data_IF_014012526336
#
_entry.id   IF_014012526336
#
_cell.length_a   1.000
_cell.length_b   1.000
_cell.length_c   1.000
_cell.angle_alpha   90.00
_cell.angle_beta   90.00
_cell.angle_gamma   90.00
#
_symmetry.space_group_name_H-M   'P 1'
#
loop_
_entity.id
_entity.type
_entity.pdbx_description
1 polymer ?
#
# COMPACT_ATOMS: atom_id res chain seq x y z
N UNK A 1 0.00 31.98 -29.90
CA UNK A 1 0.43 30.71 -30.39
C UNK A 1 -0.17 29.89 -29.75
N UNK A 2 -0.48 28.73 -30.17
CA UNK A 2 -1.20 27.58 -29.68
C UNK A 2 -0.15 26.55 -29.11
N UNK A 3 0.28 26.15 -28.14
CA UNK A 3 0.85 25.07 -27.84
C UNK A 3 0.64 23.62 -27.86
N UNK A 4 0.78 22.97 -28.25
CA UNK A 4 0.21 21.50 -27.79
C UNK A 4 1.35 20.81 -27.27
N UNK A 5 1.12 20.26 -25.92
CA UNK A 5 2.32 19.59 -25.02
C UNK A 5 1.63 18.55 -25.08
N UNK A 6 2.76 17.13 -25.08
CA UNK A 6 2.39 16.00 -25.68
C UNK A 6 2.70 15.47 -24.32
N UNK A 7 1.55 14.50 -23.94
CA UNK A 7 1.49 14.14 -22.69
C UNK A 7 2.81 12.80 -22.46
N UNK A 8 3.34 12.65 -21.27
CA UNK A 8 4.53 12.11 -21.09
C UNK A 8 5.49 12.80 -21.19
N UNK A 9 5.75 14.23 -21.50
CA UNK A 9 6.97 15.18 -21.41
C UNK A 9 7.44 14.83 -20.12
N UNK A 10 8.67 15.22 -20.01
CA UNK A 10 9.06 16.00 -18.43
C UNK A 10 9.62 17.16 -18.33
N UNK A 11 9.97 17.22 -16.79
CA UNK A 11 10.28 18.43 -16.39
C UNK A 11 11.78 18.64 -17.19
N UNK A 12 11.63 19.86 -17.55
CA UNK A 12 13.09 20.59 -18.37
C UNK A 12 13.19 20.37 -20.00
N UNK A 13 12.23 19.61 -20.43
CA UNK A 13 11.74 19.40 -21.82
C UNK A 13 11.58 20.30 -22.47
N UNK A 14 12.29 20.53 -23.53
CA UNK A 14 11.23 21.45 -24.85
C UNK A 14 10.83 21.18 -26.11
N UNK A 15 9.79 21.60 -26.34
CA UNK A 15 8.77 21.26 -27.54
C UNK A 15 9.22 22.67 -28.59
N UNK A 16 9.82 21.79 -30.01
CA UNK A 16 10.48 22.76 -30.86
C UNK A 16 8.95 23.13 -31.84
N UNK A 17 9.02 24.48 -31.95
CA UNK A 17 7.90 24.72 -33.38
C UNK A 17 8.84 25.31 -34.25
N UNK A 18 8.61 24.67 -35.25
CA UNK A 18 9.11 25.13 -36.72
C UNK A 18 8.77 26.29 -37.21
N UNK A 19 9.31 27.47 -37.70
CA UNK A 19 9.05 28.78 -38.05
C UNK A 19 8.27 29.79 -37.53
N UNK A 20 7.98 29.53 -36.30
CA UNK A 20 7.62 30.80 -35.17
C UNK A 20 8.54 31.03 -34.18
N UNK A 21 9.96 31.40 -34.86
CA UNK A 21 10.52 31.96 -33.98
C UNK A 21 10.83 33.27 -34.62
N UNK A 22 12.03 34.20 -34.35
CA UNK A 22 12.62 35.28 -35.07
C UNK A 22 12.54 35.48 -36.71
N UNK A 23 12.35 37.10 -36.93
CA UNK A 23 12.57 36.61 -38.62
C UNK A 23 14.15 36.53 -38.48
N UNK A 24 14.38 36.09 -40.00
CA UNK A 24 15.62 35.80 -40.23
C UNK A 24 16.30 36.79 -40.99
N UNK A 25 17.33 37.37 -40.55
CA UNK A 25 18.69 38.54 -41.28
C UNK A 25 18.17 38.87 -42.40
N UNK A 26 18.45 39.49 -43.29
CA UNK A 26 18.61 40.03 -45.13
C UNK A 26 16.80 39.24 -45.32
N UNK A 27 16.03 38.81 -44.75
CA UNK A 27 14.86 38.17 -45.68
C UNK A 27 15.00 36.87 -45.77
N UNK A 28 16.13 36.31 -44.69
CA UNK A 28 15.80 35.02 -44.49
C UNK A 28 14.58 34.09 -43.98
N UNK A 29 14.66 32.66 -43.83
CA UNK A 29 13.37 31.77 -43.07
C UNK A 29 13.50 32.56 -41.42
N UNK A 30 12.18 32.35 -41.19
CA UNK A 30 12.30 32.21 -39.47
C UNK A 30 12.95 31.61 -38.88
N UNK A 31 13.29 31.51 -37.84
CA UNK A 31 13.72 30.48 -36.64
C UNK A 31 12.47 29.79 -36.00
N UNK A 32 13.02 28.55 -35.29
CA UNK A 32 12.15 27.91 -34.96
C UNK A 32 12.51 28.83 -33.39
N UNK A 33 10.92 28.53 -32.75
CA UNK A 33 10.67 28.97 -31.09
C UNK A 33 10.82 27.19 -30.42
N UNK A 34 11.87 27.59 -29.63
CA UNK A 34 12.03 26.79 -28.58
C UNK A 34 10.95 27.06 -26.90
N UNK A 35 9.81 25.80 -26.90
CA UNK A 35 9.01 25.97 -25.78
C UNK A 35 9.85 25.28 -24.33
N UNK A 36 10.61 25.73 -23.33
CA UNK A 36 10.31 24.70 -22.24
C UNK A 36 9.36 24.71 -21.51
N UNK A 37 8.97 23.06 -20.91
CA UNK A 37 7.85 22.57 -20.36
C UNK A 37 8.31 22.59 -18.79
N UNK A 38 8.25 23.05 -18.10
CA UNK A 38 8.10 23.05 -16.57
C UNK A 38 7.46 22.19 -15.85
N UNK A 39 7.12 21.09 -15.39
CA UNK A 39 6.45 20.51 -14.54
C UNK A 39 6.33 20.29 -12.78
N UNK A 40 5.14 20.84 -12.47
CA UNK A 40 5.29 21.23 -10.98
C UNK A 40 4.85 19.76 -10.67
N UNK A 41 5.10 19.93 -9.38
CA UNK A 41 5.48 18.70 -8.44
C UNK A 41 3.85 18.29 -8.32
N UNK A 42 3.32 17.03 -8.32
CA UNK A 42 2.07 16.74 -8.04
C UNK A 42 2.15 16.37 -6.26
N UNK A 43 1.38 17.03 -5.39
CA UNK A 43 1.08 16.52 -4.04
C UNK A 43 0.80 14.92 -3.62
N UNK A 44 0.31 14.04 -4.47
CA UNK A 44 0.29 12.85 -3.94
C UNK A 44 1.42 11.80 -4.59
N UNK A 45 1.30 12.06 -6.09
CA UNK A 45 2.16 11.38 -7.01
C UNK A 45 3.73 11.40 -7.47
N UNK A 46 4.72 10.71 -7.38
CA UNK A 46 6.11 10.94 -7.21
C UNK A 46 6.04 10.21 -8.83
N UNK A 47 6.73 11.21 -9.45
CA UNK A 47 7.48 10.74 -10.68
C UNK A 47 8.89 10.32 -10.67
N UNK A 48 8.89 9.04 -11.72
CA UNK A 48 10.73 8.36 -11.91
C UNK A 48 10.45 7.66 -13.54
N UNK A 49 11.17 8.55 -14.12
CA UNK A 49 11.18 8.28 -15.68
C UNK A 49 9.62 8.18 -16.20
N UNK A 50 9.16 7.34 -16.55
CA UNK A 50 7.61 6.82 -16.60
C UNK A 50 6.76 5.86 -15.84
N UNK A 51 7.60 5.81 -14.82
CA UNK A 51 7.09 4.99 -13.84
C UNK A 51 6.36 6.29 -12.85
N UNK A 52 5.01 5.64 -11.88
CA UNK A 52 4.59 6.70 -10.92
C UNK A 52 4.89 5.81 -9.53
N UNK A 53 4.99 6.97 -8.58
CA UNK A 53 4.91 6.32 -6.87
C UNK A 53 4.43 7.19 -6.20
N UNK A 54 3.27 6.42 -5.29
CA UNK A 54 2.34 6.95 -4.33
C UNK A 54 2.21 6.21 -3.17
N UNK A 55 1.84 6.49 -1.88
CA UNK A 55 1.30 6.07 -1.31
C UNK A 55 -0.18 5.77 -1.00
N UNK A 56 -0.82 4.69 -0.28
CA UNK A 56 -1.94 4.87 0.21
C UNK A 56 -2.19 4.12 1.43
N UNK A 57 -3.23 5.01 2.12
CA UNK A 57 -3.64 4.55 3.79
C UNK A 57 -4.56 3.39 3.78
N UNK A 58 -4.44 2.70 4.92
CA UNK A 58 -5.43 1.29 4.35
C UNK A 58 -5.33 1.48 5.85
N UNK A 59 -6.60 0.93 6.52
CA UNK A 59 -6.53 0.53 7.97
C UNK A 59 -6.01 -0.47 8.04
N UNK A 60 -6.11 -0.77 9.89
CA UNK A 60 -5.73 -1.89 10.11
C UNK A 60 -6.71 -3.02 9.93
N UNK A 61 -7.89 -3.00 10.23
CA UNK A 61 -8.77 -3.88 10.01
C UNK A 61 -8.92 -4.93 8.48
N UNK A 62 -8.28 -3.84 7.69
CA UNK A 62 -8.30 -3.66 5.57
C UNK A 62 -6.81 -4.45 5.80
N UNK A 63 -6.07 -4.32 6.39
CA UNK A 63 -4.57 -4.75 6.45
C UNK A 63 -4.75 -6.43 6.87
N UNK A 64 -5.42 -6.50 7.77
CA UNK A 64 -5.35 -7.90 8.58
C UNK A 64 -6.45 -9.01 8.15
N UNK A 65 -7.82 -8.48 7.74
CA UNK A 65 -8.78 -9.28 6.90
C UNK A 65 -8.71 -9.37 5.65
N UNK A 66 -8.17 -8.11 4.87
CA UNK A 66 -8.04 -8.23 3.70
C UNK A 66 -9.62 -7.45 3.28
N UNK A 67 -9.67 -7.39 1.70
CA UNK A 67 -10.69 -6.41 1.18
C UNK A 67 -10.64 -5.19 0.53
N UNK A 68 -11.60 -5.16 -0.28
CA UNK A 68 -11.28 -3.41 -1.33
C UNK A 68 -11.16 -2.39 -0.96
N UNK A 69 -10.31 -2.16 -1.60
CA UNK A 69 -9.40 -0.55 -1.84
C UNK A 69 -9.45 0.05 -2.73
N UNK A 70 -9.91 1.63 -2.52
CA UNK A 70 -9.77 2.58 -3.74
C UNK A 70 -8.35 2.96 -3.50
N UNK A 71 -7.59 2.97 -5.00
CA UNK A 71 -6.36 3.81 -5.23
C UNK A 71 -6.17 4.91 -6.21
N UNK A 72 -5.91 5.90 -6.18
CA UNK A 72 -6.07 6.73 -7.10
C UNK A 72 -4.83 6.56 -7.89
N UNK A 73 -5.01 6.37 -8.99
CA UNK A 73 -3.83 7.44 -10.19
C UNK A 73 -4.37 8.34 -10.67
N UNK A 74 -3.34 8.56 -12.01
CA UNK A 74 -3.18 9.19 -13.08
C UNK A 74 -4.64 9.38 -14.14
N UNK A 75 -4.86 8.40 -14.03
CA UNK A 75 -6.19 7.93 -14.80
C UNK A 75 -7.35 7.88 -14.16
N UNK A 76 -7.53 8.22 -13.08
CA UNK A 76 -8.43 8.18 -11.72
C UNK A 76 -8.55 7.28 -11.01
N UNK A 77 -9.43 6.53 -10.41
CA UNK A 77 -9.82 5.46 -9.24
C UNK A 77 -9.90 4.24 -9.59
N UNK A 78 -8.78 2.99 -9.16
CA UNK A 78 -9.04 1.55 -9.60
C UNK A 78 -9.24 0.81 -7.77
N UNK A 79 -9.99 -0.21 -8.07
CA UNK A 79 -10.35 -0.81 -7.18
C UNK A 79 -8.99 -2.12 -6.98
N UNK A 80 -8.62 -2.09 -5.47
CA UNK A 80 -7.57 -3.47 -5.41
C UNK A 80 -7.96 -3.72 -4.32
N UNK A 81 -7.99 -5.25 -4.35
CA UNK A 81 -8.26 -6.51 -3.87
C UNK A 81 -6.98 -6.63 -2.71
N UNK A 82 -6.96 -6.01 -1.52
CA UNK A 82 -5.66 -6.30 -0.31
C UNK A 82 -6.31 -7.53 -0.11
N UNK A 83 -4.75 -8.21 0.21
CA UNK A 83 -4.61 -9.97 0.71
C UNK A 83 -5.01 -9.91 2.32
N UNK A 84 -5.40 -10.49 3.19
CA UNK A 84 -5.64 -10.84 4.39
C UNK A 84 -4.14 -10.97 4.70
N UNK A 85 -3.52 -10.14 6.43
CA UNK A 85 -2.24 -10.17 6.64
C UNK A 85 -1.25 -9.37 5.71
N UNK A 86 -1.50 -8.21 5.10
CA UNK A 86 -0.86 -7.10 4.65
C UNK A 86 -0.01 -6.81 5.35
N UNK A 87 1.17 -6.33 5.00
CA UNK A 87 1.80 -5.69 6.29
C UNK A 87 1.93 -4.40 5.64
N UNK A 88 2.54 -3.48 6.43
CA UNK A 88 2.89 -1.83 5.74
C UNK A 88 3.73 -2.25 5.28
N UNK A 89 4.18 -1.08 4.13
CA UNK A 89 5.20 -0.77 3.10
C UNK A 89 5.10 -2.01 2.29
N UNK A 90 4.12 -2.74 1.93
CA UNK A 90 3.81 -3.65 0.99
C UNK A 90 3.71 -2.52 0.24
N UNK A 91 4.27 -2.79 -1.42
CA UNK A 91 4.53 -2.34 -2.58
C UNK A 91 3.41 -3.28 -3.47
N UNK A 92 2.81 -2.44 -4.26
CA UNK A 92 2.17 -3.40 -5.03
C UNK A 92 2.27 -2.47 -6.65
N UNK A 93 2.57 -3.26 -7.02
CA UNK A 93 2.33 -2.67 -9.13
C UNK A 93 1.00 -2.53 -9.75
N UNK A 94 0.94 -1.38 -10.13
CA UNK A 94 -0.26 -1.39 -10.99
C UNK A 94 0.43 -1.13 -12.53
N UNK A 95 -0.03 -2.36 -13.20
CA UNK A 95 0.47 -2.54 -14.39
C UNK A 95 -0.16 -1.20 -15.81
N UNK A 96 0.71 -0.70 -16.45
CA UNK A 96 0.50 0.60 -17.31
C UNK A 96 -0.05 1.45 -17.01
N UNK A 97 -0.35 2.22 -15.67
CA UNK A 97 -0.56 3.03 -14.75
C UNK A 97 0.41 3.83 -14.60
N UNK A 98 1.63 4.11 -15.08
CA UNK A 98 2.51 5.11 -15.69
C UNK A 98 2.06 6.40 -16.18
N UNK A 99 3.14 6.98 -16.73
CA UNK A 99 3.34 8.35 -17.99
C UNK A 99 3.79 7.07 -19.26
N UNK A 100 2.66 7.68 -20.02
CA UNK A 100 2.83 7.33 -21.59
C UNK A 100 4.63 7.57 -21.86
N UNK A 101 5.07 6.99 -22.69
CA UNK A 101 6.11 7.19 -23.49
C UNK A 101 6.33 8.23 -25.03
N UNK A 102 6.66 9.18 -24.91
CA UNK A 102 6.73 10.43 -25.89
C UNK A 102 7.01 9.84 -27.42
N UNK A 103 7.46 8.64 -27.49
CA UNK A 103 7.60 8.03 -28.80
C UNK A 103 6.92 6.95 -28.76
N UNK A 104 6.53 6.65 -28.26
CA UNK A 104 4.88 5.78 -28.65
C UNK A 104 4.23 5.74 -27.18
N UNK A 105 2.94 6.28 -27.72
CA UNK A 105 1.97 6.35 -26.53
C UNK A 105 1.00 5.09 -26.10
N UNK A 106 1.51 3.74 -26.89
CA UNK A 106 0.79 2.90 -26.49
C UNK A 106 1.67 1.92 -25.34
N UNK A 107 3.03 2.40 -24.96
CA UNK A 107 4.03 1.93 -23.96
C UNK A 107 3.90 3.09 -22.45
N UNK A 108 3.19 2.71 -22.01
CA UNK A 108 3.45 3.32 -20.11
C UNK A 108 4.17 2.89 -19.19
N UNK A 109 4.77 3.36 -18.46
CA UNK A 109 5.40 2.81 -17.59
C UNK A 109 4.08 2.22 -16.26
N UNK A 110 4.50 1.86 -15.30
CA UNK A 110 3.83 1.29 -13.89
C UNK A 110 3.54 2.15 -12.51
N UNK A 111 2.56 2.11 -12.47
CA UNK A 111 2.36 2.86 -10.70
C UNK A 111 2.61 1.98 -9.71
N UNK A 112 3.27 2.31 -8.56
CA UNK A 112 3.79 1.37 -7.66
C UNK A 112 3.33 2.10 -6.61
N UNK A 113 2.33 1.72 -5.75
CA UNK A 113 1.50 1.90 -4.42
C UNK A 113 2.09 1.89 -3.44
N UNK A 114 2.34 2.19 -2.65
CA UNK A 114 3.17 1.53 -1.46
C UNK A 114 1.95 1.60 -0.36
N UNK A 115 0.88 0.65 0.54
CA UNK A 115 0.61 0.56 1.19
C UNK A 115 0.69 0.59 2.41
N UNK A 116 0.05 1.76 3.49
CA UNK A 116 0.69 2.36 5.01
C UNK A 116 -0.35 1.99 5.59
N UNK A 117 -0.52 0.92 6.72
CA UNK A 117 -1.36 1.19 7.86
C UNK A 117 -1.47 2.11 8.35
N UNK A 118 -2.23 2.98 8.59
CA UNK A 118 -2.82 4.10 9.28
C UNK A 118 -3.44 3.65 10.83
N UNK A 119 -2.79 3.91 12.15
CA UNK A 119 -3.70 4.19 13.10
C UNK A 119 -4.49 5.11 13.37
N UNK A 120 -5.45 4.85 13.49
CA UNK A 120 -6.43 5.77 13.70
C UNK A 120 -6.44 6.69 15.45
N UNK A 121 -6.09 7.53 15.15
CA UNK A 121 -5.73 8.79 16.46
C UNK A 121 -7.36 9.14 17.44
N UNK A 122 -8.26 9.05 16.93
CA UNK A 122 -9.68 9.43 17.32
C UNK A 122 -10.36 8.42 17.50
N UNK A 123 -10.66 7.61 18.80
CA UNK A 123 -11.20 6.36 18.86
C UNK A 123 -12.41 6.78 19.76
N UNK A 124 -13.57 6.57 19.51
CA UNK A 124 -14.73 6.54 20.76
C UNK A 124 -14.82 6.00 21.57
N UNK A 125 -15.52 5.11 22.66
CA UNK A 125 -15.21 4.72 23.89
C UNK A 125 -15.58 3.04 23.08
N UNK A 126 -16.43 2.59 22.23
CA UNK A 126 -16.84 1.76 21.47
C UNK A 126 -15.78 0.99 21.21
N UNK A 127 -15.03 2.21 20.52
CA UNK A 127 -13.85 1.30 19.55
C UNK A 127 -12.61 1.06 20.26
N UNK A 128 -12.28 1.76 21.24
CA UNK A 128 -11.36 1.37 22.27
C UNK A 128 -11.63 -0.21 22.70
N UNK A 129 -12.81 -0.01 23.36
CA UNK A 129 -13.33 -1.42 23.77
C UNK A 129 -13.15 -2.70 23.43
N UNK A 130 -13.50 -2.42 21.55
CA UNK A 130 -13.56 -3.40 20.51
C UNK A 130 -12.14 -3.58 20.25
N UNK A 131 -11.25 -2.59 20.32
CA UNK A 131 -9.81 -3.19 19.87
C UNK A 131 -9.14 -3.83 21.77
N UNK A 132 -9.17 -3.46 22.63
CA UNK A 132 -8.77 -4.40 23.75
C UNK A 132 -9.62 -5.61 23.74
N UNK A 133 -10.63 -5.75 23.37
CA UNK A 133 -11.15 -7.29 23.05
C UNK A 133 -10.51 -8.15 21.67
N UNK A 134 -10.23 -7.30 21.04
CA UNK A 134 -9.36 -7.67 19.90
C UNK A 134 -7.92 -7.92 20.38
N UNK A 135 -7.21 -7.32 21.31
CA UNK A 135 -6.12 -7.50 21.96
C UNK A 135 -5.90 -8.84 22.99
N UNK A 136 -6.78 -8.50 23.67
CA UNK A 136 -7.35 -9.81 24.43
C UNK A 136 -6.92 -11.54 23.58
N UNK A 137 -8.10 -11.35 22.15
CA UNK A 137 -8.36 -12.65 21.45
C UNK A 137 -7.18 -12.95 20.98
N UNK A 138 -6.20 -11.70 20.72
CA UNK A 138 -4.86 -12.33 20.05
C UNK A 138 -3.78 -12.93 20.90
N UNK A 139 -4.34 -13.04 22.00
CA UNK A 139 -3.29 -13.62 23.17
C UNK A 139 -2.32 -12.20 23.69
N UNK A 140 -2.54 -11.15 23.53
CA UNK A 140 -1.75 -9.93 24.11
C UNK A 140 -2.28 -9.58 25.33
N UNK A 141 -1.63 -9.79 26.45
CA UNK A 141 -2.42 -9.84 27.97
C UNK A 141 -1.78 -7.85 27.70
N UNK A 142 -1.93 -6.37 28.65
CA UNK A 142 -1.35 -5.62 28.72
C UNK A 142 -0.67 -5.50 30.11
N UNK A 143 0.97 -5.33 30.00
CA UNK A 143 1.12 -4.98 31.21
C UNK A 143 1.18 -4.60 32.08
N UNK A 144 -0.09 -5.28 33.30
CA UNK A 144 -0.23 -4.57 34.29
C UNK A 144 -1.49 -5.38 34.96
N UNK A 145 -1.81 -6.45 34.34
CA UNK A 145 -3.13 -7.17 34.61
C UNK A 145 -2.34 -8.72 35.15
N UNK A 146 -1.50 -8.37 36.67
CA UNK A 146 -0.97 -9.53 36.87
C UNK A 146 -1.98 -9.73 38.34
N UNK A 147 -3.01 -10.31 37.99
CA UNK A 147 -4.16 -10.73 38.72
C UNK A 147 -4.83 -12.01 38.16
N UNK A 148 -4.96 -13.05 38.36
CA UNK A 148 -5.89 -14.08 38.35
C UNK A 148 -6.07 -14.50 36.91
N UNK A 149 -5.34 -15.19 36.90
CA UNK A 149 -5.51 -16.57 35.50
C UNK A 149 -4.47 -17.93 35.71
N UNK A 150 -3.50 -17.86 36.95
CA UNK A 150 -2.69 -19.04 37.39
C UNK A 150 -3.60 -19.95 37.91
N UNK A 151 -4.86 -20.04 37.77
CA UNK A 151 -5.64 -21.37 38.23
C UNK A 151 -6.41 -21.89 37.12
N UNK A 152 -6.64 -21.17 36.02
CA UNK A 152 -7.66 -21.86 34.87
C UNK A 152 -6.11 -22.82 34.13
N UNK A 153 -4.78 -21.87 33.78
CA UNK A 153 -3.96 -22.66 33.56
C UNK A 153 -3.17 -24.52 34.22
N UNK A 154 -3.40 -23.94 35.27
CA UNK A 154 -3.41 -25.26 36.08
C UNK A 154 -4.07 -26.16 36.22
N UNK A 155 -5.17 -25.85 36.12
CA UNK A 155 -6.40 -27.17 36.05
C UNK A 155 -6.35 -27.44 34.80
N UNK A 156 -6.38 -26.60 33.72
CA UNK A 156 -5.67 -27.38 32.03
C UNK A 156 -4.23 -28.30 32.31
N UNK A 157 -3.85 -28.05 33.02
CA UNK A 157 -2.79 -28.72 33.00
C UNK A 157 -2.80 -29.96 33.99
N UNK A 158 -3.35 -29.99 34.93
CA UNK A 158 -3.44 -31.06 36.23
C UNK A 158 -4.72 -32.26 34.78
N UNK A 159 -5.97 -31.86 34.42
CA UNK A 159 -6.75 -32.28 33.70
C UNK A 159 -5.83 -32.92 32.30
N UNK A 160 -4.67 -32.21 32.33
CA UNK A 160 -4.16 -33.25 30.96
C UNK A 160 -3.24 -34.29 31.46
N UNK A 161 -2.43 -33.90 32.34
CA UNK A 161 -1.77 -34.74 33.24
C UNK A 161 -2.17 -36.15 33.90
N UNK A 162 -3.71 -35.93 34.65
CA UNK A 162 -4.46 -36.72 34.62
C UNK A 162 -4.59 -37.74 33.66
N UNK A 163 -5.41 -37.46 32.49
CA UNK A 163 -5.80 -38.23 31.47
C UNK A 163 -4.59 -39.15 30.86
N UNK A 164 -3.30 -38.10 30.86
CA UNK A 164 -2.16 -38.82 30.61
C UNK A 164 -1.97 -40.25 31.39
N UNK A 165 -1.97 -40.03 32.76
CA UNK A 165 -1.84 -41.15 34.10
C UNK A 165 -2.68 -42.41 33.50
N UNK A 166 -4.07 -41.61 33.68
CA UNK A 166 -5.27 -43.32 33.58
C UNK A 166 -4.83 -43.46 31.76
N UNK A 167 -4.55 -43.53 30.75
CA UNK A 167 -3.92 -43.87 30.00
C UNK A 167 -2.87 -44.69 30.16
N UNK A 168 -1.85 -44.17 31.03
CA UNK A 168 -0.47 -44.85 30.87
C UNK A 168 -0.69 -46.50 31.86
N UNK A 169 -1.84 -45.97 32.75
CA UNK A 169 -2.14 -47.14 33.95
C UNK A 169 -2.89 -48.32 33.21
N UNK A 170 -3.49 -47.70 32.36
CA UNK A 170 -4.45 -48.80 31.30
C UNK A 170 -3.70 -49.90 30.26
N UNK A 171 -3.12 -48.90 29.94
CA UNK A 171 -1.63 -49.24 28.85
C UNK A 171 -1.00 -50.49 29.63
N UNK A 172 -0.35 -49.69 30.65
CA UNK A 172 0.63 -51.13 31.71
C UNK A 172 -0.53 -52.28 32.25
N UNK A 173 -1.84 -52.21 32.55
CA UNK A 173 -2.51 -53.25 32.78
C UNK A 173 -3.04 -54.00 31.50
N UNK A 174 -2.74 -53.81 30.54
CA UNK A 174 -2.72 -54.46 28.99
C UNK A 174 -1.68 -55.65 28.73
N UNK A 175 -0.64 -55.20 29.35
CA UNK A 175 0.91 -55.75 28.89
C UNK A 175 1.02 -57.00 30.48
N UNK A 176 0.07 -57.15 31.42
CA UNK A 176 0.66 -58.09 32.51
C UNK A 176 -0.40 -59.03 31.86
N UNK A 177 -0.52 -59.90 30.83
CA UNK A 177 -0.98 -60.91 30.54
C UNK A 177 0.65 -61.83 29.83
#
# INVERSE_FOLDING_TARGET
>A
IKVSIPAGIDNGQSIRIRDKGEPGTNGGPRGDLLVEVNVARHPIFQRQDMNIYSTAPITYAQAALGGEVKLNTVDGEVLYEVKPGTQTDTRIRLKGKGVPSLRNKNVRGDHYVTLVVQVPTNLNEDAKEALRKFDEACGNRPAGSAGDSTEKSEKKKKSFMDKLKETFEEWLSLIHI
#
